data_IF_043323293659
#
_entry.id   IF_043323293659
#
_cell.length_a   1.000
_cell.length_b   1.000
_cell.length_c   1.000
_cell.angle_alpha   90.00
_cell.angle_beta   90.00
_cell.angle_gamma   90.00
#
_symmetry.space_group_name_H-M   'P 1'
#
loop_
_entity.id
_entity.type
_entity.pdbx_description
1 polymer ?
#
# COMPACT_ATOMS: atom_id res chain seq x y z
N UNK A 1 2.87 -7.77 -26.77
CA UNK A 1 3.65 -7.07 -26.04
C UNK A 1 5.01 -7.68 -26.09
N UNK A 2 6.26 -6.88 -27.04
CA UNK A 2 7.42 -7.91 -26.55
C UNK A 2 8.05 -7.45 -24.98
N UNK A 3 7.50 -8.09 -24.32
CA UNK A 3 8.34 -7.88 -22.95
C UNK A 3 9.67 -8.22 -23.00
N UNK A 4 10.50 -7.13 -22.27
CA UNK A 4 11.82 -7.19 -21.64
C UNK A 4 11.98 -8.04 -21.18
N UNK A 5 12.75 -9.78 -21.07
CA UNK A 5 13.20 -10.31 -20.04
C UNK A 5 13.88 -9.44 -18.75
N UNK A 6 13.38 -8.74 -17.82
CA UNK A 6 14.47 -7.90 -16.96
C UNK A 6 14.99 -9.21 -15.59
N UNK A 7 16.08 -9.37 -15.59
CA UNK A 7 16.70 -10.38 -14.74
C UNK A 7 16.56 -9.48 -13.58
N UNK A 8 15.35 -9.73 -12.25
CA UNK A 8 15.66 -8.96 -11.08
C UNK A 8 16.58 -9.13 -10.49
N UNK A 9 17.16 -8.64 -9.27
CA UNK A 9 18.28 -8.83 -8.24
C UNK A 9 17.75 -9.32 -7.07
N UNK A 10 16.61 -8.51 -6.49
CA UNK A 10 15.94 -8.51 -5.88
C UNK A 10 15.07 -9.61 -5.27
N UNK A 11 14.90 -10.18 -6.82
CA UNK A 11 13.43 -11.43 -6.57
C UNK A 11 12.44 -9.87 -6.67
N UNK A 12 12.28 -8.70 -7.14
CA UNK A 12 11.13 -7.89 -7.19
C UNK A 12 9.84 -8.56 -8.07
N UNK A 13 10.11 -9.46 -9.04
CA UNK A 13 8.92 -10.02 -9.52
C UNK A 13 8.17 -10.91 -8.37
N UNK A 14 8.69 -11.76 -7.78
CA UNK A 14 7.92 -12.17 -6.04
C UNK A 14 7.64 -11.43 -5.39
N UNK A 15 8.19 -10.51 -4.69
CA UNK A 15 7.94 -9.34 -3.65
C UNK A 15 6.99 -8.31 -4.67
N UNK A 16 6.27 -8.09 -5.60
CA UNK A 16 5.44 -7.50 -6.16
C UNK A 16 4.10 -8.58 -6.31
N UNK A 17 4.29 -9.63 -6.14
CA UNK A 17 3.26 -10.78 -6.31
C UNK A 17 2.40 -11.23 -4.62
N UNK A 18 3.69 -10.61 -3.53
CA UNK A 18 2.86 -10.80 -2.42
C UNK A 18 2.46 -9.92 -1.86
N UNK A 19 2.85 -8.69 -2.16
CA UNK A 19 2.89 -6.85 -2.50
C UNK A 19 0.71 -6.88 -2.64
N UNK A 20 0.89 -7.79 -4.25
CA UNK A 20 -0.16 -8.15 -4.82
C UNK A 20 -1.32 -8.57 -3.64
N UNK A 21 -0.47 -10.13 -3.26
CA UNK A 21 -1.67 -10.99 -2.42
C UNK A 21 -1.90 -10.16 -1.13
N UNK A 22 -0.71 -9.28 -0.72
CA UNK A 22 -1.30 -8.83 1.24
C UNK A 22 -2.88 -7.62 0.41
N UNK A 23 -2.47 -6.61 -0.61
CA UNK A 23 -3.47 -6.10 -1.06
C UNK A 23 -4.79 -6.40 -1.19
N UNK A 24 -5.15 -7.58 -2.20
CA UNK A 24 -6.36 -8.44 -2.29
C UNK A 24 -6.37 -8.67 -1.10
N UNK A 25 -5.74 -9.71 0.21
CA UNK A 25 -6.37 -10.06 1.27
C UNK A 25 -7.10 -8.81 1.97
N UNK A 26 -6.16 -7.14 1.86
CA UNK A 26 -6.57 -6.36 2.70
C UNK A 26 -8.09 -5.76 2.24
N UNK A 27 -8.29 -6.06 0.65
CA UNK A 27 -9.69 -5.86 0.14
C UNK A 27 -9.96 -6.34 0.55
N UNK A 28 -10.66 -7.98 0.83
CA UNK A 28 -11.56 -8.47 0.85
C UNK A 28 -11.93 -8.57 2.75
N UNK A 29 -11.29 -8.63 3.36
CA UNK A 29 -11.38 -8.12 4.94
C UNK A 29 -11.76 -6.94 4.82
N UNK A 30 -11.85 -5.60 3.82
CA UNK A 30 -11.92 -4.38 4.21
C UNK A 30 -13.79 -4.24 3.60
N UNK A 31 -13.80 -4.71 2.48
CA UNK A 31 -14.91 -4.70 1.34
C UNK A 31 -16.23 -5.32 1.31
N UNK A 32 -15.81 -6.98 2.19
CA UNK A 32 -16.74 -7.54 1.45
C UNK A 32 -18.13 -7.25 2.26
N UNK A 33 -18.31 -6.46 2.73
CA UNK A 33 -20.16 -5.80 3.44
C UNK A 33 -20.42 -4.37 2.45
N UNK A 34 -19.58 -4.21 1.38
CA UNK A 34 -20.01 -2.59 0.95
C UNK A 34 -19.79 -1.26 2.22
N UNK A 35 -19.38 -1.51 2.80
CA UNK A 35 -18.54 -0.31 3.70
C UNK A 35 -18.00 0.38 3.43
N UNK A 36 -18.00 1.65 3.00
CA UNK A 36 -17.00 2.80 2.95
C UNK A 36 -16.18 3.15 3.24
N UNK A 37 -14.69 2.67 2.92
CA UNK A 37 -14.11 2.80 4.14
C UNK A 37 -13.42 4.20 4.65
N UNK A 38 -12.86 3.97 5.88
CA UNK A 38 -12.07 5.14 6.89
C UNK A 38 -11.67 5.90 6.04
N UNK A 39 -10.45 5.40 5.24
CA UNK A 39 -9.60 5.68 3.66
C UNK A 39 -9.88 6.63 2.67
N UNK A 40 -11.54 5.85 2.43
CA UNK A 40 -12.39 6.45 0.85
C UNK A 40 -12.70 7.64 1.50
N UNK A 41 -13.44 7.66 2.65
CA UNK A 41 -13.98 9.30 3.12
C UNK A 41 -12.97 10.18 3.28
N UNK A 42 -11.92 10.01 3.74
CA UNK A 42 -10.41 10.80 4.76
C UNK A 42 -9.89 11.31 2.89
N UNK A 43 -9.43 10.50 2.12
CA UNK A 43 -9.65 11.23 0.66
C UNK A 43 -10.62 11.94 -0.07
N UNK A 44 -12.00 11.50 -0.51
CA UNK A 44 -12.81 12.27 -0.84
C UNK A 44 -12.62 13.90 0.05
N UNK A 45 -12.69 13.63 1.09
CA UNK A 45 -12.66 15.29 2.10
C UNK A 45 -11.12 16.00 2.16
N UNK A 46 -10.69 15.56 0.68
CA UNK A 46 -9.34 16.03 0.80
C UNK A 46 -8.03 16.24 1.54
N UNK A 47 -8.03 14.98 2.19
CA UNK A 47 -7.08 14.60 3.30
C UNK A 47 -5.86 13.45 3.26
N UNK A 48 -6.23 12.97 1.83
CA UNK A 48 -5.76 11.75 1.44
C UNK A 48 -4.08 11.46 1.44
N UNK A 49 -3.35 12.62 0.64
CA UNK A 49 -2.09 12.97 1.02
C UNK A 49 -1.42 12.57 2.40
N UNK A 50 -1.94 13.82 3.45
CA UNK A 50 -1.78 13.72 4.97
C UNK A 50 -2.11 12.15 4.92
N UNK A 51 -2.69 11.79 5.03
CA UNK A 51 -3.20 10.63 5.72
C UNK A 51 -1.83 9.48 5.09
N UNK A 52 -1.90 9.53 4.01
CA UNK A 52 -0.97 8.48 3.26
C UNK A 52 0.52 8.11 3.86
N UNK A 53 0.74 9.65 4.33
CA UNK A 53 2.35 10.35 4.86
C UNK A 53 2.46 9.77 6.13
N UNK A 54 1.00 10.21 6.93
CA UNK A 54 1.17 9.49 8.29
C UNK A 54 1.33 8.28 8.85
N UNK A 55 0.79 7.49 7.44
CA UNK A 55 0.59 5.99 7.81
C UNK A 55 1.76 5.40 7.59
N UNK A 56 2.53 5.79 6.51
CA UNK A 56 3.93 5.59 6.09
C UNK A 56 4.81 5.59 7.29
N UNK A 57 4.80 7.01 7.95
CA UNK A 57 6.01 7.29 9.07
C UNK A 57 5.38 6.01 9.73
N UNK A 58 4.32 6.04 10.59
CA UNK A 58 3.63 5.37 11.72
C UNK A 58 4.53 3.60 11.55
N UNK A 59 4.12 3.03 10.09
CA UNK A 59 4.23 2.25 9.80
C UNK A 59 6.14 2.24 10.12
N UNK A 60 7.25 2.96 9.67
CA UNK A 60 8.40 2.93 9.44
C UNK A 60 8.81 3.10 11.27
N UNK A 61 7.98 3.83 11.67
CA UNK A 61 8.23 3.67 13.55
C UNK A 61 8.47 2.37 13.94
N UNK A 62 7.67 1.60 13.50
CA UNK A 62 7.05 0.20 14.07
C UNK A 62 8.27 -0.93 13.52
N UNK A 63 8.87 -0.24 12.28
CA UNK A 63 9.45 -1.27 11.75
C UNK A 63 11.10 -0.98 13.06
N UNK A 64 11.33 -2.30 13.30
CA UNK A 64 12.49 -2.52 14.48
C UNK A 64 11.83 -1.96 16.34
N UNK A 65 10.86 -2.18 15.88
CA UNK A 65 9.76 -2.38 17.89
C UNK A 65 8.99 -3.44 17.94
N UNK A 66 8.89 -4.60 16.15
CA UNK A 66 7.77 -5.74 16.61
C UNK A 66 8.44 -6.91 15.36
N UNK A 67 8.04 -7.70 16.15
CA UNK A 67 8.74 -8.95 15.50
C UNK A 67 7.60 -9.32 13.57
N UNK A 68 7.20 -8.21 13.66
CA UNK A 68 6.73 -8.62 12.03
C UNK A 68 6.75 -7.39 10.96
N UNK A 69 7.99 -7.03 11.00
CA UNK A 69 8.90 -5.94 10.25
C UNK A 69 8.16 -6.57 8.92
N UNK A 70 8.25 -7.42 8.27
CA UNK A 70 7.82 -7.46 6.87
C UNK A 70 6.10 -6.78 6.53
N UNK A 71 5.62 -7.33 7.33
CA UNK A 71 4.10 -6.94 7.64
C UNK A 71 4.07 -5.37 7.46
N UNK A 72 4.93 -4.85 8.17
CA UNK A 72 5.18 -3.07 8.11
C UNK A 72 5.53 -2.54 7.33
N UNK A 73 6.19 -3.52 6.35
CA UNK A 73 7.19 -3.20 5.11
C UNK A 73 6.14 -3.29 4.07
N UNK A 74 5.19 -4.00 3.97
CA UNK A 74 3.63 -4.19 2.96
C UNK A 74 3.10 -3.21 3.45
N UNK A 75 2.59 -2.72 4.19
CA UNK A 75 1.42 -1.50 4.60
C UNK A 75 2.59 -0.26 4.42
N UNK A 76 3.68 0.04 4.43
CA UNK A 76 4.35 1.03 3.60
C UNK A 76 4.42 1.24 2.53
N UNK A 77 4.05 -0.01 1.55
CA UNK A 77 3.82 0.02 0.20
C UNK A 77 2.75 0.09 -0.54
N UNK A 78 1.63 -0.06 0.15
CA UNK A 78 0.49 -0.45 0.27
C UNK A 78 0.08 1.08 0.37
N UNK A 79 0.34 1.80 1.47
CA UNK A 79 0.29 3.32 1.41
C UNK A 79 0.79 4.16 0.63
N UNK A 80 1.77 3.80 -0.07
CA UNK A 80 3.06 4.46 -0.75
C UNK A 80 2.07 4.00 -2.65
N UNK A 81 1.54 3.46 -2.68
CA UNK A 81 0.79 2.60 -3.68
C UNK A 81 -0.79 4.05 -3.76
N UNK A 82 -1.32 4.08 -2.77
CA UNK A 82 -2.62 4.89 -2.43
C UNK A 82 -1.97 6.44 -3.06
N UNK A 83 -1.09 6.92 -2.33
CA UNK A 83 -0.65 7.89 -2.29
C UNK A 83 -0.10 8.38 -4.02
N UNK A 84 0.18 7.47 -4.43
CA UNK A 84 0.64 7.45 -5.68
C UNK A 84 -0.48 7.27 -6.92
N UNK A 85 -1.91 6.63 -6.55
CA UNK A 85 -2.63 7.33 -6.91
C UNK A 85 -3.78 8.11 -6.53
N UNK A 86 -3.57 8.80 -5.31
CA UNK A 86 -3.91 10.50 -4.97
C UNK A 86 -3.50 11.25 -6.12
N UNK A 87 -1.85 11.30 -6.09
CA UNK A 87 -1.35 12.49 -6.90
C UNK A 87 -1.74 11.92 -8.53
N UNK A 88 -1.49 10.87 -8.91
CA UNK A 88 -2.17 11.17 -10.22
C UNK A 88 -3.48 11.10 -10.71
N UNK A 89 -4.34 11.59 -9.51
CA UNK A 89 -5.53 12.02 -9.72
C UNK A 89 -5.98 13.75 -9.08
N UNK A 90 -4.73 14.42 -8.91
CA UNK A 90 -4.77 15.70 -8.42
C UNK A 90 -3.96 16.34 -9.57
N UNK A 91 -3.35 15.78 -10.69
CA UNK A 91 -3.06 16.30 -11.86
C UNK A 91 -4.13 16.37 -13.23
#
# INVERSE_FOLDING_TARGET
>A
MTGKNIKYKFNEDKILKEIQEYIDFTYEQHYSNNKYQATDIIIDAGHGEGFCLGNIVKYALRCGKKDEKLKELLKIIHYGIIAIHIEKNNG
#
